data_IF_850580514672
#
_entry.id   IF_850580514672
#
_cell.length_a   1.000
_cell.length_b   1.000
_cell.length_c   1.000
_cell.angle_alpha   90.00
_cell.angle_beta   90.00
_cell.angle_gamma   90.00
#
_symmetry.space_group_name_H-M   'P 1'
#
loop_
_entity.id
_entity.type
_entity.pdbx_description
1 polymer ?
#
# COMPACT_ATOMS: atom_id res chain seq x y z
N UNK A 1 -38.03 -8.35 27.17
CA UNK A 1 -37.05 -7.48 27.03
C UNK A 1 -36.56 -6.80 25.18
N UNK A 2 -37.75 -6.98 24.77
CA UNK A 2 -37.74 -7.03 23.50
C UNK A 2 -38.17 -5.45 23.01
N UNK A 3 -39.59 -5.22 23.63
CA UNK A 3 -40.30 -3.67 23.52
C UNK A 3 -39.58 -2.64 24.48
N UNK A 4 -38.68 -2.56 25.21
CA UNK A 4 -37.82 -1.57 25.87
C UNK A 4 -36.92 -0.87 25.16
N UNK A 5 -36.39 -1.63 23.95
CA UNK A 5 -35.32 -1.40 22.79
C UNK A 5 -36.23 -0.57 21.82
N UNK A 6 -37.48 -0.88 21.26
CA UNK A 6 -38.07 -0.81 20.52
C UNK A 6 -38.35 0.93 20.73
N UNK A 7 -38.62 1.45 22.14
CA UNK A 7 -39.40 2.98 22.79
C UNK A 7 -37.84 3.25 22.43
N UNK A 8 -36.85 2.95 22.69
CA UNK A 8 -35.69 3.92 22.79
C UNK A 8 -34.86 4.19 21.11
N UNK A 9 -35.51 3.10 20.55
CA UNK A 9 -34.80 3.51 19.10
C UNK A 9 -36.23 4.44 18.32
N UNK A 10 -37.66 4.32 18.99
CA UNK A 10 -38.29 5.56 18.25
C UNK A 10 -38.35 6.73 19.05
N UNK A 11 -37.61 6.90 20.32
CA UNK A 11 -37.38 8.27 20.91
C UNK A 11 -36.30 9.25 20.20
N UNK A 12 -35.56 8.16 19.75
CA UNK A 12 -34.25 9.42 19.18
C UNK A 12 -34.64 9.73 17.73
N UNK A 13 -35.07 8.94 17.07
CA UNK A 13 -36.33 9.35 16.04
C UNK A 13 -36.99 10.05 15.80
N UNK A 14 -37.57 10.14 16.82
CA UNK A 14 -39.05 11.43 17.01
C UNK A 14 -38.05 12.80 17.85
N UNK A 15 -36.83 12.60 18.19
CA UNK A 15 -36.39 14.15 18.47
C UNK A 15 -35.62 14.40 17.33
N UNK A 16 -34.93 13.83 16.19
CA UNK A 16 -34.26 14.29 15.20
C UNK A 16 -35.55 14.87 14.45
N UNK A 17 -36.55 14.35 14.62
CA UNK A 17 -37.50 15.04 13.70
C UNK A 17 -38.22 16.32 13.73
N UNK A 18 -37.90 16.87 15.34
CA UNK A 18 -38.10 17.78 15.90
C UNK A 18 -37.06 19.22 15.68
N UNK A 19 -35.80 18.98 15.31
CA UNK A 19 -34.47 19.87 14.79
C UNK A 19 -34.88 20.56 13.65
N UNK A 20 -34.91 21.68 13.92
CA UNK A 20 -34.92 23.11 12.53
C UNK A 20 -33.90 22.52 12.05
N UNK A 21 -34.28 22.43 10.71
CA UNK A 21 -33.26 21.87 9.18
C UNK A 21 -31.90 22.41 9.46
N UNK A 22 -31.98 24.08 9.92
CA UNK A 22 -30.15 24.40 9.73
C UNK A 22 -29.88 23.75 10.77
N UNK A 23 -30.49 23.84 11.87
CA UNK A 23 -29.68 22.55 13.25
C UNK A 23 -29.09 21.70 12.69
N UNK A 24 -29.78 20.82 11.60
CA UNK A 24 -29.62 19.50 11.63
C UNK A 24 -28.45 19.38 10.22
N UNK A 25 -28.22 20.46 9.87
CA UNK A 25 -27.55 20.41 8.69
C UNK A 25 -25.69 21.05 9.55
N UNK A 26 -26.22 22.00 10.10
CA UNK A 26 -25.05 22.69 11.33
C UNK A 26 -24.23 21.41 11.71
N UNK A 27 -24.86 20.37 12.26
CA UNK A 27 -24.49 19.17 12.75
C UNK A 27 -24.01 18.25 11.90
N UNK A 28 -25.06 17.93 10.66
CA UNK A 28 -24.12 17.33 10.03
C UNK A 28 -22.47 17.93 8.93
N UNK A 29 -22.28 19.19 9.19
CA UNK A 29 -21.43 19.66 8.98
C UNK A 29 -20.24 19.35 9.62
N UNK A 30 -20.80 20.12 10.87
CA UNK A 30 -19.73 19.28 12.36
C UNK A 30 -19.26 18.35 11.92
N UNK A 31 -19.91 17.23 12.04
CA UNK A 31 -19.79 15.56 12.00
C UNK A 31 -18.97 15.50 11.19
N UNK A 32 -19.00 16.25 9.65
CA UNK A 32 -18.12 15.93 8.70
C UNK A 32 -17.04 16.68 8.50
N UNK A 33 -16.96 17.82 9.28
CA UNK A 33 -15.43 18.29 9.47
C UNK A 33 -14.52 17.63 10.88
N UNK A 34 -15.15 17.21 11.84
CA UNK A 34 -14.34 16.29 12.39
C UNK A 34 -13.83 14.85 11.95
N UNK A 35 -14.85 13.73 10.87
CA UNK A 35 -14.39 13.16 10.49
C UNK A 35 -13.09 13.34 9.71
N UNK A 36 -13.04 14.42 8.81
CA UNK A 36 -11.81 14.91 8.19
C UNK A 36 -10.62 15.02 8.93
N UNK A 37 -10.39 15.85 10.19
CA UNK A 37 -9.64 16.38 10.34
C UNK A 37 -9.19 14.94 11.18
N UNK A 38 -9.92 14.30 11.69
CA UNK A 38 -9.47 12.50 12.15
C UNK A 38 -8.75 12.03 10.64
N UNK A 39 -9.37 11.77 9.52
CA UNK A 39 -8.53 11.21 8.50
C UNK A 39 -7.17 12.16 8.09
N UNK A 40 -7.03 13.20 8.28
CA UNK A 40 -6.21 14.23 7.93
C UNK A 40 -5.17 13.73 9.12
N UNK A 41 -5.49 13.88 10.46
CA UNK A 41 -4.67 13.34 12.03
C UNK A 41 -4.17 12.16 11.20
N UNK A 42 -4.58 11.09 10.61
CA UNK A 42 -4.37 9.43 10.97
C UNK A 42 -3.35 9.86 9.95
N UNK A 43 -3.66 10.36 8.62
CA UNK A 43 -2.67 10.53 7.52
C UNK A 43 -1.55 11.49 7.90
N UNK A 44 -1.35 12.27 8.98
CA UNK A 44 0.15 12.33 9.54
C UNK A 44 0.53 11.54 10.60
N UNK A 45 0.54 11.25 11.17
CA UNK A 45 0.62 10.53 12.21
C UNK A 45 1.09 8.95 11.38
N UNK A 46 0.54 8.40 10.38
CA UNK A 46 1.21 7.23 9.99
C UNK A 46 2.21 8.05 8.89
N UNK A 47 2.65 8.84 8.65
CA UNK A 47 4.14 9.44 8.22
C UNK A 47 5.05 9.52 9.14
N UNK A 48 4.80 10.19 9.79
CA UNK A 48 5.57 10.54 10.74
C UNK A 48 6.03 9.26 11.92
N UNK A 49 5.36 8.21 11.98
CA UNK A 49 5.11 6.17 12.89
C UNK A 49 6.29 5.94 12.13
N UNK A 50 6.80 6.07 10.74
CA UNK A 50 7.23 5.78 9.83
C UNK A 50 8.57 6.11 9.20
N UNK A 51 8.90 6.63 9.32
CA UNK A 51 9.55 8.14 8.65
C UNK A 51 11.12 7.75 8.63
N UNK A 52 11.43 6.78 9.90
CA UNK A 52 12.67 6.38 10.22
C UNK A 52 13.17 5.33 9.65
N UNK A 53 11.92 4.96 8.85
CA UNK A 53 12.04 4.05 7.22
C UNK A 53 11.64 3.93 5.77
N UNK A 54 12.20 5.65 5.72
CA UNK A 54 11.71 6.27 4.30
C UNK A 54 12.73 6.20 4.10
N UNK A 55 13.68 6.04 2.88
CA UNK A 55 14.62 6.73 1.74
C UNK A 55 14.18 7.04 0.70
N UNK A 56 14.99 8.12 0.12
CA UNK A 56 14.67 8.76 -0.75
C UNK A 56 16.37 9.03 -1.40
N UNK A 57 17.50 8.93 -0.69
CA UNK A 57 18.52 8.95 -1.37
C UNK A 57 19.12 7.58 -0.88
N UNK A 58 20.01 6.93 -2.19
CA UNK A 58 20.61 5.80 -2.44
C UNK A 58 21.64 5.76 -1.61
N UNK A 59 22.05 6.50 -1.39
CA UNK A 59 23.78 7.18 -0.08
C UNK A 59 23.39 6.30 1.42
N UNK A 60 22.07 6.87 1.64
CA UNK A 60 21.92 6.17 2.57
C UNK A 60 20.79 5.13 2.84
N UNK A 61 20.63 4.53 1.86
CA UNK A 61 19.31 3.57 2.09
C UNK A 61 20.41 1.74 2.32
N UNK A 62 20.28 1.77 3.18
CA UNK A 62 21.21 0.01 3.57
C UNK A 62 20.68 -0.87 2.55
N UNK A 63 21.82 -1.90 1.98
CA UNK A 63 21.53 -2.75 1.78
C UNK A 63 20.94 -3.92 2.26
N UNK A 64 20.13 -4.35 1.14
CA UNK A 64 18.94 -5.57 1.63
C UNK A 64 19.15 -6.24 0.78
N UNK A 65 19.34 -8.03 0.53
CA UNK A 65 18.82 -8.48 -0.33
C UNK A 65 17.97 -8.82 -1.36
N UNK A 66 16.73 -8.32 -0.65
CA UNK A 66 15.19 -8.21 -1.59
C UNK A 66 14.68 -6.92 -1.54
N UNK A 67 14.28 -6.69 -2.77
CA UNK A 67 12.95 -5.93 -2.49
C UNK A 67 11.82 -6.49 -3.08
N UNK A 68 10.60 -5.47 -2.27
CA UNK A 68 8.80 -6.40 -2.78
C UNK A 68 9.20 -4.61 -3.40
N UNK A 69 8.64 -4.91 -5.17
CA UNK A 69 8.13 -4.03 -6.11
C UNK A 69 6.88 -3.78 -5.70
N UNK A 70 5.91 -3.03 -5.86
CA UNK A 70 4.31 -2.95 -5.52
C UNK A 70 4.05 -2.79 -6.74
N UNK A 71 3.29 -3.38 -7.09
CA UNK A 71 2.47 -3.08 -8.50
C UNK A 71 1.19 -2.06 -8.50
N UNK A 72 1.05 -1.19 -9.58
CA UNK A 72 -0.05 -0.37 -10.18
C UNK A 72 -0.03 -0.67 -11.55
N UNK A 73 -0.67 -0.33 -12.37
CA UNK A 73 -1.31 -0.11 -13.74
C UNK A 73 -0.51 0.31 -14.45
N UNK A 74 -0.24 -0.34 -15.36
CA UNK A 74 0.98 0.54 -16.58
C UNK A 74 0.62 1.42 -17.29
N UNK A 75 -1.11 1.67 -17.60
CA UNK A 75 -1.57 2.54 -18.15
C UNK A 75 -3.00 3.02 -17.05
N UNK A 76 -3.10 4.45 -17.52
CA UNK A 76 -3.64 4.68 -16.89
C UNK A 76 -5.32 5.50 -17.75
N UNK A 77 -5.13 4.98 -19.16
CA UNK A 77 -5.94 5.32 -20.17
C UNK A 77 -5.21 4.50 -21.53
N UNK A 78 -6.18 4.20 -22.27
CA UNK A 78 -5.69 3.70 -23.74
C UNK A 78 -4.48 4.60 -24.27
N UNK A 79 -3.52 3.83 -24.42
CA UNK A 79 -2.27 4.48 -25.15
C UNK A 79 -1.71 5.60 -24.02
N UNK A 80 -2.24 5.87 -23.01
CA UNK A 80 -1.47 6.55 -22.11
C UNK A 80 -0.53 6.13 -20.92
N UNK A 81 0.57 6.16 -20.92
CA UNK A 81 1.33 4.95 -19.97
C UNK A 81 1.02 5.93 -18.33
N UNK A 82 1.30 5.10 -17.36
CA UNK A 82 1.30 5.58 -15.93
C UNK A 82 2.88 6.08 -15.43
N UNK A 83 3.12 7.17 -15.29
CA UNK A 83 4.45 7.37 -14.43
C UNK A 83 5.01 6.89 -13.10
N UNK A 84 3.46 6.79 -12.85
CA UNK A 84 3.78 5.90 -11.23
C UNK A 84 4.07 4.41 -11.34
N UNK A 85 3.89 4.08 -12.64
CA UNK A 85 4.29 2.39 -12.99
C UNK A 85 6.14 2.91 -13.56
N UNK A 86 6.02 3.73 -14.38
CA UNK A 86 7.69 3.82 -14.93
C UNK A 86 8.43 4.05 -14.27
N UNK A 87 8.19 5.40 -13.18
CA UNK A 87 9.44 5.64 -12.67
C UNK A 87 9.24 4.44 -11.05
N UNK A 88 8.57 3.28 -11.20
CA UNK A 88 8.83 1.92 -10.04
C UNK A 88 9.93 1.04 -10.58
N UNK A 89 9.56 0.93 -11.93
CA UNK A 89 10.60 0.10 -12.86
C UNK A 89 12.30 1.01 -12.77
N UNK A 90 11.74 2.30 -12.90
CA UNK A 90 13.52 2.83 -13.06
C UNK A 90 13.81 2.73 -11.71
N UNK A 91 13.28 2.87 -10.49
CA UNK A 91 13.96 2.80 -8.99
C UNK A 91 14.02 1.29 -8.89
N UNK A 92 13.77 0.48 -9.49
CA UNK A 92 13.76 -1.14 -8.80
C UNK A 92 14.95 -1.45 -9.98
N UNK A 93 15.46 -1.19 -11.17
CA UNK A 93 16.54 -1.08 -12.20
C UNK A 93 17.61 -0.69 -11.01
N UNK A 94 17.35 0.60 -10.86
CA UNK A 94 18.49 1.32 -10.22
C UNK A 94 18.96 0.91 -8.77
N UNK A 95 17.94 0.30 -8.21
CA UNK A 95 18.79 -0.27 -6.96
C UNK A 95 19.50 -1.68 -7.53
N UNK A 96 19.21 -2.44 -8.16
CA UNK A 96 19.29 -3.52 -9.12
C UNK A 96 21.09 -3.07 -9.32
N UNK A 97 21.24 -1.93 -10.24
CA UNK A 97 22.30 -1.20 -10.87
C UNK A 97 22.87 -0.59 -9.94
N UNK A 98 23.16 -0.28 -8.68
CA UNK A 98 23.76 -0.10 -7.47
C UNK A 98 24.35 -0.91 -6.27
N UNK A 99 23.35 -1.82 -6.85
CA UNK A 99 24.16 -3.43 -5.74
C UNK A 99 23.21 -2.80 -4.41
N UNK A 100 22.17 -2.53 -4.53
CA UNK A 100 21.45 -2.03 -2.95
C UNK A 100 20.37 -3.04 -2.76
N UNK A 101 20.02 -4.03 -3.90
CA UNK A 101 19.58 -5.52 -3.50
C UNK A 101 19.79 -6.08 -4.78
N UNK A 102 19.53 -7.43 -3.98
CA UNK A 102 19.91 -8.85 -4.96
C UNK A 102 18.71 -9.50 -5.95
N UNK A 103 17.58 -9.44 -4.98
CA UNK A 103 16.08 -9.88 -5.82
C UNK A 103 15.06 -8.89 -5.95
N UNK A 104 14.38 -8.97 -6.29
CA UNK A 104 13.00 -8.00 -6.54
C UNK A 104 11.81 -9.14 -6.56
N UNK A 105 11.34 -9.24 -5.73
CA UNK A 105 9.80 -10.11 -5.67
C UNK A 105 8.66 -8.68 -6.52
N UNK A 106 8.19 -9.04 -7.56
CA UNK A 106 7.43 -8.54 -8.64
C UNK A 106 5.67 -8.67 -7.92
N UNK A 107 5.43 -7.47 -6.77
CA UNK A 107 3.79 -8.15 -6.43
C UNK A 107 3.27 -7.22 -7.09
N UNK A 108 1.71 -8.00 -7.43
CA UNK A 108 0.44 -7.02 -7.78
C UNK A 108 -0.80 -7.78 -8.00
N UNK A 109 -1.66 -7.35 -8.79
CA UNK A 109 -2.79 -7.96 -9.27
C UNK A 109 -3.08 -8.69 -10.59
N UNK A 110 -3.71 -9.83 -10.14
CA UNK A 110 -3.44 -10.76 -11.38
C UNK A 110 -5.12 -11.36 -11.37
N UNK A 111 -6.03 -10.78 -11.05
CA UNK A 111 -7.53 -11.57 -11.05
C UNK A 111 -7.77 -11.30 -12.47
N UNK A 112 -7.64 -10.37 -13.27
CA UNK A 112 -8.08 -11.14 -14.86
C UNK A 112 -7.07 -11.82 -16.08
N UNK A 113 -7.09 -12.12 -16.74
CA UNK A 113 -6.30 -12.56 -17.78
C UNK A 113 -5.67 -11.75 -18.57
N UNK A 114 -5.96 -10.61 -18.75
CA UNK A 114 -5.98 -8.83 -19.30
C UNK A 114 -4.98 -8.01 -18.65
N UNK A 115 -4.89 -8.53 -17.19
CA UNK A 115 -4.41 -7.79 -16.17
C UNK A 115 -3.81 -8.66 -15.40
N UNK A 116 -2.14 -8.89 -15.69
CA UNK A 116 -1.30 -9.30 -14.48
C UNK A 116 -0.42 -8.18 -14.16
N UNK A 117 0.10 -7.13 -13.21
CA UNK A 117 1.02 -6.44 -13.01
C UNK A 117 2.46 -7.41 -12.78
N UNK A 118 2.36 -8.15 -11.77
CA UNK A 118 4.01 -9.24 -12.00
C UNK A 118 4.02 -9.24 -12.96
N UNK A 119 3.69 -10.30 -14.13
CA UNK A 119 4.33 -10.29 -15.15
C UNK A 119 4.61 -9.02 -16.67
N UNK A 120 3.56 -8.16 -15.84
CA UNK A 120 4.22 -6.89 -16.85
C UNK A 120 5.22 -6.15 -16.65
N UNK A 121 5.70 -6.03 -15.28
CA UNK A 121 6.18 -5.80 -14.37
C UNK A 121 7.51 -6.25 -15.06
N UNK A 122 7.86 -7.89 -14.70
CA UNK A 122 8.64 -8.47 -15.23
C UNK A 122 9.27 -8.20 -16.91
N UNK A 123 8.08 -8.29 -17.77
CA UNK A 123 8.85 -7.94 -19.27
C UNK A 123 9.31 -6.72 -19.38
N UNK A 124 8.92 -5.92 -18.68
CA UNK A 124 9.23 -4.64 -18.79
C UNK A 124 10.98 -4.36 -18.04
N UNK A 125 11.11 -4.78 -16.83
CA UNK A 125 12.20 -4.98 -16.16
C UNK A 125 13.29 -5.55 -17.00
N UNK A 126 13.22 -6.92 -17.31
CA UNK A 126 13.83 -7.36 -18.27
C UNK A 126 14.22 -6.91 -20.25
N UNK A 127 13.53 -5.89 -20.65
CA UNK A 127 13.45 -4.83 -21.86
C UNK A 127 14.60 -4.17 -20.89
N UNK A 128 14.57 -3.91 -19.90
CA UNK A 128 15.29 -2.44 -19.28
C UNK A 128 16.32 -3.38 -18.83
N UNK A 129 16.95 -4.07 -18.99
CA UNK A 129 17.98 -5.20 -18.63
C UNK A 129 18.41 -5.84 -17.45
N UNK A 130 17.29 -5.82 -16.84
CA UNK A 130 17.38 -6.35 -15.66
C UNK A 130 17.26 -8.20 -15.90
N UNK A 131 18.10 -8.72 -15.27
CA UNK A 131 18.45 -10.37 -15.65
C UNK A 131 16.84 -10.85 -14.85
N UNK A 132 16.71 -11.98 -15.62
CA UNK A 132 15.45 -13.23 -15.15
C UNK A 132 15.62 -13.55 -14.14
N UNK A 133 16.62 -14.60 -13.40
CA UNK A 133 17.44 -14.93 -12.28
C UNK A 133 16.91 -14.11 -11.20
N UNK A 134 17.00 -12.63 -10.86
CA UNK A 134 16.73 -11.98 -9.92
C UNK A 134 15.25 -11.67 -9.72
N UNK A 135 14.44 -11.48 -10.96
CA UNK A 135 12.91 -11.47 -10.53
C UNK A 135 12.04 -12.48 -10.33
N UNK A 136 11.36 -12.39 -9.21
CA UNK A 136 10.31 -13.45 -8.86
C UNK A 136 9.08 -12.78 -9.23
N UNK A 137 7.54 -13.58 -8.73
CA UNK A 137 6.42 -12.87 -8.95
C UNK A 137 5.21 -13.07 -8.24
N UNK A 138 5.00 -12.47 -7.74
CA UNK A 138 3.71 -12.15 -6.69
C UNK A 138 2.96 -12.13 -7.33
N UNK A 139 1.64 -13.43 -7.71
CA UNK A 139 0.15 -13.17 -8.29
C UNK A 139 -0.83 -12.61 -7.65
N UNK A 140 -0.58 -12.50 -5.99
CA UNK A 140 -1.85 -12.99 -5.06
C UNK A 140 -1.44 -11.01 -4.56
N UNK A 141 -0.71 -10.70 -4.47
CA UNK A 141 -0.52 -9.33 -4.30
C UNK A 141 -1.92 -7.69 -4.36
N UNK A 142 -3.06 -8.48 -4.10
CA UNK A 142 -4.14 -7.80 -4.36
C UNK A 142 -4.71 -6.42 -4.03
N UNK A 143 -4.14 -6.46 -2.41
CA UNK A 143 -4.32 -5.26 -2.02
C UNK A 143 -2.34 -5.12 -1.02
N UNK A 144 -1.84 -4.01 -0.73
CA UNK A 144 -0.52 -3.53 -0.20
C UNK A 144 -0.58 -4.59 1.10
N UNK A 145 -1.51 -4.68 1.97
CA UNK A 145 -1.50 -5.73 2.89
C UNK A 145 -1.09 -7.53 2.27
N UNK A 146 -1.75 -8.12 1.22
CA UNK A 146 -1.43 -8.96 0.74
C UNK A 146 0.11 -9.00 0.39
N UNK A 147 0.69 -7.90 0.08
CA UNK A 147 1.88 -8.22 -0.80
C UNK A 147 2.93 -7.81 0.49
N UNK A 148 2.86 -7.20 1.58
CA UNK A 148 3.72 -7.20 2.46
C UNK A 148 3.54 -8.65 3.07
N UNK A 149 2.46 -8.78 3.39
CA UNK A 149 2.33 -10.60 4.39
C UNK A 149 2.88 -11.03 3.12
N UNK A 150 2.73 -11.37 2.39
CA UNK A 150 2.85 -12.18 1.64
C UNK A 150 4.46 -12.37 1.31
N UNK A 151 5.07 -11.95 1.27
CA UNK A 151 6.74 -11.34 0.46
C UNK A 151 7.13 -12.09 1.82
N UNK A 152 7.10 -11.60 3.64
CA UNK A 152 7.25 -12.67 4.52
C UNK A 152 7.32 -13.83 4.53
N UNK A 153 5.61 -14.36 4.48
CA UNK A 153 4.94 -15.38 5.38
C UNK A 153 5.10 -16.59 3.91
N UNK A 154 5.07 -16.32 2.61
CA UNK A 154 4.87 -16.70 1.57
C UNK A 154 6.00 -16.82 0.90
N UNK A 155 6.91 -16.04 0.58
CA UNK A 155 8.19 -15.89 0.04
C UNK A 155 9.74 -16.31 1.07
N UNK A 156 9.24 -16.10 2.13
CA UNK A 156 9.76 -16.18 3.16
C UNK A 156 10.82 -15.48 3.27
N UNK A 157 10.74 -14.03 2.83
CA UNK A 157 11.69 -12.75 3.01
C UNK A 157 11.49 -12.29 4.31
N UNK A 158 12.95 -12.26 5.07
CA UNK A 158 13.40 -12.09 6.41
C UNK A 158 13.08 -10.64 6.68
N UNK A 159 14.09 -9.55 5.66
CA UNK A 159 13.85 -8.51 5.54
C UNK A 159 13.98 -7.55 4.03
N UNK A 160 13.70 -6.97 3.45
CA UNK A 160 13.10 -6.48 2.02
C UNK A 160 13.20 -4.74 2.11
N UNK A 161 13.48 -4.64 1.35
CA UNK A 161 13.30 -2.78 1.00
C UNK A 161 12.18 -2.84 -0.05
N UNK A 162 10.76 -2.40 0.42
CA UNK A 162 9.98 -1.84 -0.48
C UNK A 162 9.87 -1.20 -1.57
N UNK A 163 9.85 -1.07 -2.54
CA UNK A 163 9.97 0.43 -3.92
C UNK A 163 8.36 0.53 -4.16
N UNK A 164 8.15 1.80 -4.30
CA UNK A 164 6.84 2.54 -4.65
C UNK A 164 6.65 4.11 -4.20
N UNK A 165 6.03 4.92 -4.33
CA UNK A 165 6.02 6.22 -4.07
C UNK A 165 5.88 6.43 -2.79
N UNK A 166 6.33 7.13 -2.23
CA UNK A 166 6.77 7.75 -0.52
C UNK A 166 5.39 7.65 0.26
N UNK A 167 3.76 8.27 -0.34
CA UNK A 167 3.07 7.88 -0.12
C UNK A 167 2.31 6.02 0.15
N UNK A 168 2.35 5.69 -0.67
CA UNK A 168 2.14 3.96 -0.92
C UNK A 168 3.39 3.50 0.20
N UNK A 169 5.09 3.51 0.41
CA UNK A 169 5.41 3.15 1.01
C UNK A 169 5.43 3.30 2.76
N UNK A 170 4.52 4.33 2.74
CA UNK A 170 4.10 4.59 4.04
C UNK A 170 3.26 3.93 4.70
N UNK A 171 2.29 3.65 4.21
CA UNK A 171 1.11 2.79 3.87
C UNK A 171 1.85 1.28 4.15
N UNK A 172 2.53 1.15 3.64
CA UNK A 172 3.15 -0.63 3.68
C UNK A 172 3.86 -0.86 4.91
N UNK A 173 5.00 0.12 5.17
CA UNK A 173 5.55 0.29 6.27
C UNK A 173 4.31 -0.01 7.55
N UNK A 174 3.89 1.04 7.49
CA UNK A 174 2.79 0.83 8.60
C UNK A 174 2.13 -0.85 8.72
N UNK A 175 1.73 -1.51 7.92
CA UNK A 175 1.48 -2.73 7.57
C UNK A 175 2.59 -3.60 7.84
N UNK A 176 3.87 -3.14 7.90
CA UNK A 176 5.20 -3.80 7.78
C UNK A 176 5.29 -3.89 9.73
N UNK A 177 5.31 -2.95 10.02
CA UNK A 177 5.58 -2.76 11.40
C UNK A 177 4.51 -3.52 12.13
N UNK A 178 3.42 -3.53 11.82
CA UNK A 178 2.13 -4.08 12.43
C UNK A 178 2.23 -5.24 12.84
N UNK A 179 2.96 -6.36 11.12
CA UNK A 179 3.19 -7.54 11.37
C UNK A 179 4.46 -8.05 11.88
N UNK A 180 5.53 -7.47 12.59
CA UNK A 180 6.83 -7.26 12.85
C UNK A 180 7.53 -7.89 12.14
N UNK A 181 7.21 -7.15 10.30
CA UNK A 181 8.27 -7.22 9.12
C UNK A 181 9.24 -6.35 9.26
N UNK A 182 10.49 -6.84 9.13
CA UNK A 182 11.93 -6.18 8.95
C UNK A 182 11.39 -4.98 7.38
N UNK A 183 10.92 -4.49 7.23
CA UNK A 183 10.82 -3.36 6.22
C UNK A 183 11.76 -2.09 6.28
N UNK A 184 12.06 -1.60 5.20
CA UNK A 184 12.53 -0.11 4.90
C UNK A 184 12.19 -0.21 3.41
N UNK A 185 12.07 1.41 3.19
CA UNK A 185 11.23 1.48 1.88
C UNK A 185 12.16 2.79 1.53
N UNK A 186 12.72 2.50 -0.11
CA UNK A 186 12.93 3.43 -1.28
C UNK A 186 12.31 3.54 -1.85
N UNK A 187 11.57 5.60 -2.07
CA UNK A 187 11.08 6.28 -2.62
C UNK A 187 10.90 6.36 -4.24
N UNK A 188 10.23 5.31 -4.96
CA UNK A 188 10.22 6.07 -6.27
C UNK A 188 9.83 7.45 -6.91
N UNK A 189 10.66 7.76 -7.71
CA UNK A 189 10.17 9.19 -7.84
C UNK A 189 8.50 9.50 -8.10
N UNK A 190 8.37 11.01 -7.78
CA UNK A 190 6.63 11.20 -7.77
C UNK A 190 6.38 11.91 -8.80
N UNK A 191 5.71 11.45 -9.73
CA UNK A 191 4.77 12.17 -10.78
C UNK A 191 4.49 13.50 -9.99
N UNK A 192 3.91 14.87 -10.70
CA UNK A 192 2.97 15.43 -10.40
C UNK A 192 1.63 14.64 -10.04
N UNK A 193 1.38 15.26 -8.78
CA UNK A 193 -0.14 15.03 -7.92
C UNK A 193 -0.71 15.34 -8.52
N UNK A 194 -2.10 14.79 -8.69
CA UNK A 194 -3.43 15.29 -8.86
C UNK A 194 -4.29 14.63 -7.64
N UNK A 195 -4.70 16.41 -6.99
CA UNK A 195 -5.57 16.59 -5.55
C UNK A 195 -6.81 14.79 -5.49
N UNK A 196 -6.96 14.63 -6.54
CA UNK A 196 -7.91 13.34 -6.36
C UNK A 196 -7.12 12.19 -5.95
N UNK A 197 -5.50 11.92 -6.21
CA UNK A 197 -4.77 10.81 -5.95
C UNK A 197 -4.09 11.01 -4.43
N UNK A 198 -4.14 12.36 -4.24
CA UNK A 198 -4.01 12.52 -2.76
C UNK A 198 -5.14 12.63 -1.84
N UNK A 199 -6.46 12.24 -2.05
CA UNK A 199 -7.81 12.73 -1.44
C UNK A 199 -8.01 11.13 -1.32
N UNK A 200 -7.68 10.36 -2.40
CA UNK A 200 -7.67 8.60 -2.19
C UNK A 200 -6.58 7.98 -1.44
N UNK A 201 -5.43 8.20 -1.05
CA UNK A 201 -4.43 7.95 -0.06
C UNK A 201 -5.04 8.13 0.92
N UNK A 202 -5.34 9.20 1.30
CA UNK A 202 -5.79 9.83 2.54
C UNK A 202 -6.92 8.49 2.67
N UNK A 203 -7.84 8.25 2.28
CA UNK A 203 -8.65 7.57 2.65
C UNK A 203 -8.36 5.99 2.52
N UNK A 204 -7.39 5.65 1.54
CA UNK A 204 -6.85 4.38 1.91
C UNK A 204 -5.93 3.97 3.11
N UNK A 205 -5.07 4.88 3.77
CA UNK A 205 -4.43 4.58 4.75
C UNK A 205 -5.05 5.03 5.98
N UNK A 206 -6.51 5.88 6.32
CA UNK A 206 -7.23 5.22 7.20
C UNK A 206 -8.18 3.57 6.84
N UNK A 207 -8.42 3.28 5.64
CA UNK A 207 -8.93 1.82 5.57
C UNK A 207 -7.51 1.01 6.16
N UNK A 208 -6.48 1.35 6.01
CA UNK A 208 -5.25 0.10 6.31
C UNK A 208 -5.22 0.36 7.90
N UNK A 209 -5.40 1.59 8.26
CA UNK A 209 -5.78 1.39 9.87
C UNK A 209 -6.90 0.39 10.45
N UNK A 210 -7.61 0.96 9.82
CA UNK A 210 -8.96 -0.09 10.24
C UNK A 210 -9.01 -1.59 9.75
N UNK A 211 -8.45 -1.79 8.75
CA UNK A 211 -8.34 -3.52 8.40
C UNK A 211 -7.38 -4.05 9.61
N UNK A 212 -6.27 -3.37 9.64
CA UNK A 212 -5.35 -3.77 10.85
C UNK A 212 -5.88 -3.50 12.29
N UNK A 213 -6.47 -2.75 12.46
CA UNK A 213 -7.54 -3.05 14.29
C UNK A 213 -8.54 -4.11 14.11
N UNK A 214 -9.15 -4.32 12.95
CA UNK A 214 -10.16 -5.46 12.72
C UNK A 214 -9.94 -6.82 12.72
N UNK A 215 -8.13 -6.86 12.08
CA UNK A 215 -7.67 -8.57 12.37
C UNK A 215 -7.71 -8.53 10.75
N UNK A 216 -8.20 -7.84 9.84
CA UNK A 216 -8.50 -8.42 8.10
C UNK A 216 -7.30 -8.79 7.91
N UNK A 217 -7.45 -10.63 7.29
CA UNK A 217 -5.98 -10.79 6.79
C UNK A 217 -5.76 -11.14 4.88
N UNK A 218 -4.54 -11.39 5.09
CA UNK A 218 -4.40 -11.39 3.56
C UNK A 218 -5.62 -12.43 3.25
N UNK A 219 -5.63 -12.17 1.53
CA UNK A 219 -6.54 -12.85 0.39
C UNK A 219 -6.07 -14.54 0.50
N UNK A 220 -5.09 -14.56 0.01
CA UNK A 220 -4.45 -15.86 -0.11
C UNK A 220 -2.84 -15.72 0.32
N UNK A 221 -3.03 -16.94 1.49
CA UNK A 221 -1.45 -17.00 1.99
C UNK A 221 -0.90 -18.07 1.13
N UNK A 222 -1.54 -19.32 0.94
CA UNK A 222 -1.34 -20.56 -0.13
C UNK A 222 0.10 -21.50 0.96
N UNK A 223 0.94 -22.32 -0.29
CA UNK A 223 1.94 -22.95 0.59
C UNK A 223 2.75 -22.03 -0.03
N UNK A 224 4.25 -22.09 1.36
CA UNK A 224 5.67 -21.35 1.09
C UNK A 224 5.92 -21.89 0.05
N UNK A 225 6.81 -20.59 -0.89
CA UNK A 225 7.62 -20.53 -1.93
C UNK A 225 9.08 -19.82 -1.66
N UNK A 226 9.80 -20.34 -1.09
CA UNK A 226 11.05 -19.57 -0.16
C UNK A 226 11.25 -19.45 -1.68
N UNK A 227 11.89 -17.66 -1.38
CA UNK A 227 12.95 -17.47 -2.74
C UNK A 227 14.46 -17.61 -2.51
N UNK A 228 15.20 -17.65 -3.13
CA UNK A 228 16.83 -18.14 -3.31
C UNK A 228 17.42 -17.42 -2.19
N UNK A 229 18.17 -18.51 -1.01
CA UNK A 229 18.81 -17.09 -0.14
C UNK A 229 20.53 -17.08 -1.32
N UNK A 230 20.69 -15.62 -1.08
CA UNK A 230 21.93 -15.11 -1.53
C UNK A 230 22.98 -15.95 -1.09
N UNK A 231 23.61 -15.61 -2.18
CA UNK A 231 25.32 -16.55 -1.70
C UNK A 231 26.16 -15.65 -0.90
N UNK A 232 26.51 -16.69 -0.04
CA UNK A 232 27.49 -15.87 0.80
C UNK A 232 28.78 -15.20 0.66
#
# INVERSE_FOLDING_TARGET
MQISKMRLKMTALSWLSRLPLKKLLGYALGLGLLVLIGCFTIDRAISFYVQDRVYEDIETLPHRHYALVLGTSKYVAKGKTNKYYDYRLEASKYLIDQNKVDYLLLSGDNRTLQYNEPRTMFLDLRKMGVSESVMFKDFAGFRTLDSVVRANKVFQVPSFTIISQKFHCERALLIAKHYDIDAICFTAKQPEVYFGTRVREMFARVKAVLDLIIGVKPYFLGTPEPLPMPAE
#
